data_IF_785723852421
#
_entry.id   IF_785723852421
#
_cell.length_a   1.000
_cell.length_b   1.000
_cell.length_c   1.000
_cell.angle_alpha   90.00
_cell.angle_beta   90.00
_cell.angle_gamma   90.00
#
_symmetry.space_group_name_H-M   'P 1'
#
loop_
_entity.id
_entity.type
_entity.pdbx_description
1 polymer ?
#
# COMPACT_ATOMS: atom_id res chain seq x y z
N UNK A 1 3.38 5.28 -14.41
CA UNK A 1 3.11 6.47 -13.44
C UNK A 1 2.04 5.98 -13.00
N UNK A 2 1.52 6.43 -11.67
CA UNK A 2 0.48 5.83 -10.75
C UNK A 2 -0.34 7.15 -10.38
N UNK A 3 -1.54 7.24 -10.90
CA UNK A 3 -2.57 7.99 -10.64
C UNK A 3 -4.00 7.70 -9.50
N UNK A 4 -4.01 8.50 -8.50
CA UNK A 4 -5.14 7.92 -7.54
C UNK A 4 -5.89 9.68 -6.33
N UNK A 5 -6.90 9.21 -6.63
CA UNK A 5 -7.88 10.00 -5.43
C UNK A 5 -7.25 10.00 -3.51
N UNK A 6 -6.55 11.06 -3.16
CA UNK A 6 -5.67 11.20 -2.10
C UNK A 6 -6.79 10.85 -0.69
N UNK A 7 -6.71 9.79 0.05
CA UNK A 7 -6.86 9.83 1.57
C UNK A 7 -5.54 10.53 2.03
N UNK A 8 -6.33 11.03 3.12
CA UNK A 8 -5.41 11.89 3.60
C UNK A 8 -5.28 10.97 5.34
N UNK A 9 -4.72 10.99 6.08
CA UNK A 9 -3.84 10.60 7.28
C UNK A 9 -3.03 11.11 7.94
N UNK A 10 -3.15 11.40 9.58
CA UNK A 10 -2.15 12.22 9.80
C UNK A 10 -1.01 11.30 10.61
N UNK A 11 -0.26 11.90 11.57
CA UNK A 11 1.13 11.64 12.38
C UNK A 11 0.26 9.78 13.02
N UNK A 12 1.12 9.47 13.15
CA UNK A 12 1.60 8.09 14.13
C UNK A 12 0.21 7.00 14.18
N UNK A 13 0.11 6.75 13.05
CA UNK A 13 -0.75 5.85 12.48
C UNK A 13 -0.34 4.54 12.64
N UNK A 14 -0.53 3.71 13.51
CA UNK A 14 0.11 2.68 14.21
C UNK A 14 -0.58 1.35 13.96
N UNK A 15 0.15 0.26 13.74
CA UNK A 15 -0.44 -1.05 12.70
C UNK A 15 -1.81 -1.90 13.51
N UNK A 16 -2.08 -1.10 14.66
CA UNK A 16 -3.43 -1.22 15.09
C UNK A 16 -4.17 -0.43 14.64
N UNK A 17 -4.27 0.64 14.55
CA UNK A 17 -5.01 1.30 13.61
C UNK A 17 -5.58 1.17 12.35
N UNK A 18 -4.19 0.72 11.41
CA UNK A 18 -4.90 0.18 10.42
C UNK A 18 -5.36 -1.01 10.55
N UNK A 19 -5.10 -1.29 11.21
CA UNK A 19 -5.65 -3.26 11.23
C UNK A 19 -5.60 -3.48 12.80
N UNK A 20 -6.53 -3.99 13.34
CA UNK A 20 -6.88 -4.40 15.15
C UNK A 20 -5.96 -5.52 15.24
N UNK A 21 -5.41 -6.00 16.54
CA UNK A 21 -4.71 -7.22 16.72
C UNK A 21 -5.87 -8.31 16.56
N UNK A 22 -7.22 -8.15 17.17
CA UNK A 22 -8.16 -9.08 17.47
C UNK A 22 -8.78 -9.38 16.13
N UNK A 23 -8.45 -9.22 14.96
CA UNK A 23 -8.76 -9.73 13.67
C UNK A 23 -8.10 -10.35 13.04
N UNK A 24 -6.79 -10.85 13.79
CA UNK A 24 -5.70 -11.54 13.19
C UNK A 24 -5.79 -12.90 12.80
N UNK A 25 -6.53 -13.71 13.59
CA UNK A 25 -7.51 -14.86 13.30
C UNK A 25 -8.78 -14.89 12.13
N UNK A 26 -8.89 -13.70 11.72
CA UNK A 26 -10.15 -13.92 10.65
C UNK A 26 -9.13 -14.20 9.11
N UNK A 27 -10.02 -14.77 8.11
CA UNK A 27 -9.60 -15.04 6.92
C UNK A 27 -9.18 -13.51 6.22
N UNK A 28 -8.41 -13.67 5.09
CA UNK A 28 -8.24 -12.22 4.57
C UNK A 28 -9.22 -11.46 4.24
N UNK A 29 -10.35 -11.83 3.65
CA UNK A 29 -11.38 -11.39 3.44
C UNK A 29 -12.40 -10.81 4.21
N UNK A 30 -12.14 -10.82 5.09
CA UNK A 30 -13.28 -10.49 6.42
C UNK A 30 -12.34 -9.85 7.30
N UNK A 31 -11.04 -9.77 7.25
CA UNK A 31 -9.97 -8.66 8.10
C UNK A 31 -9.95 -7.63 7.41
N UNK A 32 -10.17 -7.45 6.34
CA UNK A 32 -10.03 -6.04 5.37
C UNK A 32 -11.37 -5.35 5.95
N UNK A 33 -12.61 -5.67 6.20
CA UNK A 33 -13.49 -5.21 7.01
C UNK A 33 -13.10 -4.67 7.87
N UNK A 34 -11.90 -4.05 8.89
CA UNK A 34 -11.44 -3.81 9.74
C UNK A 34 -10.35 -2.31 9.83
N UNK A 35 -9.90 -2.18 8.41
CA UNK A 35 -9.34 -1.72 8.20
C UNK A 35 -9.68 0.13 8.46
N UNK A 36 -9.22 0.61 9.33
CA UNK A 36 -9.12 1.68 9.95
C UNK A 36 -10.64 1.57 11.19
N UNK A 37 -10.78 0.86 11.49
CA UNK A 37 -12.14 0.74 12.19
C UNK A 37 -12.18 1.75 13.70
N UNK A 38 -11.05 2.00 13.93
CA UNK A 38 -10.86 2.56 15.76
C UNK A 38 -10.72 4.21 15.13
N UNK A 39 -10.14 4.59 14.10
CA UNK A 39 -10.43 5.73 13.09
C UNK A 39 -11.01 6.57 12.65
N UNK A 40 -11.33 5.80 11.64
CA UNK A 40 -11.92 6.09 10.22
C UNK A 40 -12.64 4.75 10.32
N UNK A 41 -14.19 4.71 10.68
CA UNK A 41 -14.82 3.33 10.85
C UNK A 41 -15.75 3.26 9.21
N UNK A 42 -15.93 4.40 8.70
CA UNK A 42 -16.24 4.28 7.52
C UNK A 42 -15.82 4.29 5.97
N UNK A 43 -14.23 4.40 6.46
CA UNK A 43 -13.08 4.50 5.41
C UNK A 43 -13.21 3.04 4.09
N UNK A 44 -13.44 2.19 5.33
CA UNK A 44 -13.96 0.98 4.28
C UNK A 44 -15.16 0.67 3.08
N UNK A 45 -15.68 1.69 3.31
CA UNK A 45 -16.87 1.54 2.20
C UNK A 45 -16.75 2.92 1.41
N UNK A 46 -15.94 3.52 1.48
CA UNK A 46 -15.38 4.65 0.52
C UNK A 46 -14.37 4.11 0.12
N UNK A 47 -13.46 3.39 0.86
CA UNK A 47 -11.99 2.99 -0.99
C UNK A 47 -12.71 2.49 -1.71
N UNK A 48 -11.97 2.95 -3.28
CA UNK A 48 -11.35 2.41 -4.15
C UNK A 48 -10.31 2.09 -4.84
N UNK A 49 -10.63 0.84 -5.94
CA UNK A 49 -9.45 0.26 -6.69
C UNK A 49 -8.31 1.94 -7.04
N UNK A 50 -7.36 1.81 -7.04
CA UNK A 50 -6.76 3.30 -7.43
C UNK A 50 -6.31 4.18 -6.20
N UNK A 51 -7.16 4.03 -5.19
CA UNK A 51 -6.52 5.14 -4.28
C UNK A 51 -5.21 5.78 -3.83
N UNK A 52 -4.67 6.16 -3.19
CA UNK A 52 -3.61 6.80 -2.50
C UNK A 52 -3.81 7.13 -1.14
N UNK A 53 -2.54 6.75 -0.20
CA UNK A 53 -2.71 7.18 1.03
C UNK A 53 -1.49 8.24 1.48
N UNK A 54 -2.05 9.28 2.18
CA UNK A 54 -1.11 9.90 2.13
C UNK A 54 -1.11 10.46 3.55
N UNK A 55 -0.18 10.45 3.96
CA UNK A 55 -0.14 10.13 5.78
C UNK A 55 1.49 10.89 6.26
N UNK A 56 0.86 11.19 7.68
CA UNK A 56 2.46 11.84 8.50
C UNK A 56 3.40 11.41 9.16
N UNK A 57 3.89 11.94 10.33
CA UNK A 57 5.05 10.82 10.64
C UNK A 57 4.64 9.33 11.04
N UNK A 58 5.78 8.39 11.16
CA UNK A 58 5.35 7.83 11.36
C UNK A 58 4.30 6.36 11.24
N UNK A 59 4.17 6.32 9.92
CA UNK A 59 2.74 5.62 9.59
C UNK A 59 3.39 4.09 9.45
N UNK A 60 2.07 3.23 10.05
CA UNK A 60 2.34 1.78 10.04
C UNK A 60 3.68 1.22 11.21
N UNK A 61 3.84 2.02 12.76
CA UNK A 61 4.62 1.67 13.42
C UNK A 61 3.68 0.87 14.53
N UNK A 62 4.63 -0.14 14.80
CA UNK A 62 4.13 -1.43 15.36
C UNK A 62 4.51 -2.14 15.42
N UNK A 63 4.05 -3.37 15.41
CA UNK A 63 3.85 -4.98 15.22
C UNK A 63 3.53 -5.32 13.66
N UNK A 64 4.48 -6.41 13.50
CA UNK A 64 4.02 -6.54 12.04
C UNK A 64 3.13 -7.48 11.83
N UNK A 65 2.03 -7.06 10.90
CA UNK A 65 0.73 -6.85 10.90
C UNK A 65 0.49 -7.26 9.04
N UNK A 66 -0.02 -7.81 8.92
CA UNK A 66 -0.02 -7.78 7.00
C UNK A 66 -1.02 -7.00 6.75
N UNK A 67 -1.03 -5.47 7.28
CA UNK A 67 -1.57 -4.46 6.95
C UNK A 67 -1.56 -4.03 5.76
N UNK A 68 -0.15 -3.89 4.77
CA UNK A 68 0.16 -3.77 3.70
C UNK A 68 -0.77 -4.33 2.49
N UNK A 69 -1.20 -5.79 3.54
CA UNK A 69 -1.54 -7.12 1.92
C UNK A 69 -3.03 -6.44 2.48
N UNK A 70 -3.55 -5.88 3.36
CA UNK A 70 -5.08 -5.68 3.85
C UNK A 70 -5.36 -4.12 2.80
N UNK A 71 -4.54 -3.55 3.19
CA UNK A 71 -4.54 -1.99 2.23
C UNK A 71 -4.70 -2.43 0.94
N UNK A 72 -3.41 -2.75 0.20
CA UNK A 72 -3.37 -3.48 -1.50
C UNK A 72 -4.64 -4.33 -1.57
N UNK A 73 -5.18 -5.01 -0.75
CA UNK A 73 -6.22 -5.69 -1.45
C UNK A 73 -7.87 -4.91 -1.19
N UNK A 74 -7.73 -4.05 -0.58
CA UNK A 74 -8.82 -3.34 -0.93
C UNK A 74 -8.98 -2.11 -2.19
N UNK A 75 -7.85 -2.23 -2.73
CA UNK A 75 -7.35 -0.99 -3.98
C UNK A 75 -6.84 -0.28 -4.00
N UNK A 76 -5.87 -0.15 -2.55
CA UNK A 76 -4.98 1.09 -2.01
C UNK A 76 -3.85 0.80 -3.15
N UNK A 77 -3.08 1.45 -4.02
CA UNK A 77 -2.35 1.43 -4.81
C UNK A 77 -0.70 1.80 -4.30
N UNK A 78 -1.24 2.81 -3.85
CA UNK A 78 0.24 3.56 -3.19
C UNK A 78 -0.09 3.93 -1.57
N UNK A 79 1.28 4.20 -0.68
CA UNK A 79 1.50 4.62 0.53
C UNK A 79 2.32 5.90 0.73
N UNK A 80 2.29 7.21 1.01
CA UNK A 80 3.38 7.81 0.34
C UNK A 80 3.11 8.58 1.99
N UNK A 81 4.38 8.79 3.06
CA UNK A 81 3.86 9.15 3.95
C UNK A 81 5.71 10.03 4.34
N UNK A 82 5.62 10.79 5.56
CA UNK A 82 6.76 11.90 5.56
C UNK A 82 7.56 10.89 6.16
N UNK A 83 7.43 9.68 7.33
CA UNK A 83 7.82 8.35 7.39
C UNK A 83 7.33 7.25 7.68
N UNK A 84 7.55 6.24 7.59
CA UNK A 84 7.49 4.80 7.49
C UNK A 84 7.97 3.73 8.64
N UNK A 85 7.20 3.48 9.25
CA UNK A 85 7.72 2.13 10.19
C UNK A 85 8.37 1.26 9.48
N UNK A 86 9.38 0.93 10.01
CA UNK A 86 10.13 -0.19 9.20
C UNK A 86 9.50 -1.45 8.65
N UNK A 87 8.44 -2.17 9.88
CA UNK A 87 7.98 -3.66 9.57
C UNK A 87 7.19 -3.35 8.77
N UNK A 88 6.41 -1.68 8.49
CA UNK A 88 5.68 -1.79 7.70
C UNK A 88 6.24 -1.89 6.22
N UNK A 89 7.20 -1.20 6.08
CA UNK A 89 7.80 -0.75 4.59
C UNK A 89 8.27 -2.29 4.36
N UNK A 90 8.76 -3.12 5.19
CA UNK A 90 9.52 -4.70 4.63
C UNK A 90 7.95 -5.36 4.40
N UNK A 91 6.81 -5.36 5.00
CA UNK A 91 5.27 -6.06 4.37
C UNK A 91 5.09 -5.29 3.38
N UNK A 92 5.29 -3.90 2.89
CA UNK A 92 4.80 -3.42 1.61
C UNK A 92 5.52 -3.85 0.63
N UNK A 93 6.62 -4.49 0.69
CA UNK A 93 7.63 -4.92 -0.22
C UNK A 93 7.31 -6.34 -0.10
N UNK A 94 7.13 -6.77 0.95
CA UNK A 94 6.45 -8.60 0.34
C UNK A 94 5.52 -8.69 -0.35
N UNK A 95 4.43 -8.22 0.46
CA UNK A 95 3.38 -7.45 -0.45
C UNK A 95 2.55 -7.04 -1.62
N UNK A 96 3.75 -6.70 -2.46
CA UNK A 96 3.54 -5.77 -3.62
C UNK A 96 2.92 -4.35 -3.54
N UNK A 97 2.63 -3.39 -2.12
CA UNK A 97 2.40 -2.73 -2.12
C UNK A 97 3.13 -1.32 -1.84
N UNK A 98 3.10 -0.21 -3.14
CA UNK A 98 4.30 1.12 -3.07
C UNK A 98 4.15 1.87 -1.90
N UNK A 99 5.17 1.85 -1.41
CA UNK A 99 5.36 2.71 -0.28
C UNK A 99 6.78 3.49 -0.27
N UNK A 100 6.24 4.89 -0.24
CA UNK A 100 7.34 5.64 -0.20
C UNK A 100 7.42 6.93 1.15
N UNK A 101 8.65 7.25 1.29
CA UNK A 101 8.81 8.59 2.39
C UNK A 101 9.08 9.41 1.15
N UNK A 102 8.40 10.52 1.76
CA UNK A 102 8.43 11.91 0.95
C UNK A 102 8.32 13.22 2.30
N UNK A 103 9.59 13.88 2.17
CA UNK A 103 9.67 14.89 3.25
C UNK A 103 8.21 15.95 2.41
N UNK A 104 7.52 16.51 3.52
CA UNK A 104 6.46 17.43 3.06
C UNK A 104 5.02 17.37 2.71
N UNK A 105 5.29 15.45 2.48
CA UNK A 105 3.85 15.07 1.23
C UNK A 105 2.42 15.31 2.41
N UNK A 106 2.73 15.50 3.84
CA UNK A 106 1.34 16.24 4.70
C UNK A 106 0.60 17.12 4.56
N UNK A 107 1.82 18.41 4.00
CA UNK A 107 1.26 19.97 3.96
C UNK A 107 0.99 20.12 2.45
N UNK A 108 1.05 19.54 1.94
CA UNK A 108 1.22 19.45 0.51
C UNK A 108 -0.61 18.71 -0.41
N UNK A 109 -0.81 18.28 0.58
CA UNK A 109 -2.14 17.66 -0.06
C UNK A 109 -3.72 17.91 1.22
N UNK A 110 -4.43 17.67 0.92
CA UNK A 110 -5.48 17.70 1.46
C UNK A 110 -6.45 16.34 0.54
N UNK A 111 -7.58 16.03 1.58
CA UNK A 111 -8.26 14.72 1.32
C UNK A 111 -8.97 15.10 0.32
N UNK A 112 -9.45 13.59 -0.69
CA UNK A 112 -9.88 13.85 -2.08
C UNK A 112 -9.15 14.65 -3.33
N UNK A 113 -8.20 15.19 -2.97
CA UNK A 113 -7.38 15.62 -4.18
C UNK A 113 -6.89 14.29 -5.32
N UNK A 114 -6.22 14.43 -6.14
CA UNK A 114 -5.85 13.77 -6.81
C UNK A 114 -3.91 13.93 -6.78
N UNK A 115 -3.67 12.62 -6.27
CA UNK A 115 -2.30 12.85 -6.48
C UNK A 115 -1.75 11.86 -8.04
N UNK A 116 -0.83 12.26 -8.97
CA UNK A 116 0.26 11.85 -9.64
C UNK A 116 1.83 11.08 -9.28
N UNK A 117 1.92 10.04 -9.26
CA UNK A 117 3.34 9.07 -8.78
C UNK A 117 3.96 8.55 -9.83
N UNK A 118 5.62 9.54 -9.88
CA UNK A 118 6.46 9.13 -10.87
C UNK A 118 7.64 7.89 -9.86
N UNK A 119 7.24 6.49 -10.47
CA UNK A 119 8.58 5.72 -10.58
C UNK A 119 9.42 5.08 -10.86
N UNK A 120 9.67 6.23 -11.50
CA UNK A 120 11.32 6.49 -12.17
C UNK A 120 12.29 7.79 -11.68
N UNK A 121 11.88 8.76 -11.22
CA UNK A 121 12.42 9.78 -11.02
C UNK A 121 11.79 10.12 -9.07
N UNK A 122 10.63 8.91 -8.85
CA UNK A 122 9.60 8.94 -7.38
C UNK A 122 9.40 10.64 -7.40
N UNK A 123 9.00 11.02 -8.43
CA UNK A 123 8.18 12.65 -7.88
C UNK A 123 6.47 12.46 -7.95
N UNK A 124 5.72 13.20 -6.61
CA UNK A 124 5.28 13.14 -5.84
C UNK A 124 3.79 14.17 -6.46
N UNK A 125 3.39 14.31 -7.43
CA UNK A 125 2.44 15.76 -7.66
C UNK A 125 0.82 15.88 -7.40
N UNK A 126 0.79 16.99 -6.93
CA UNK A 126 -0.83 17.08 -6.54
C UNK A 126 -0.89 18.08 -7.57
N UNK A 127 -1.85 17.07 -8.34
CA UNK A 127 -3.03 17.74 -9.22
C UNK A 127 -3.76 18.95 -9.74
N UNK A 128 -4.16 19.46 -8.51
CA UNK A 128 -4.99 20.08 -7.91
C UNK A 128 -4.13 21.79 -7.91
N UNK A 129 -2.89 21.67 -7.26
CA UNK A 129 -2.52 22.83 -7.21
C UNK A 129 -0.93 22.79 -7.94
N UNK A 130 -0.69 21.77 -8.80
CA UNK A 130 0.62 21.13 -9.46
C UNK A 130 2.33 21.46 -8.63
N UNK A 131 1.95 21.14 -7.20
CA UNK A 131 2.74 21.21 -6.55
C UNK A 131 3.48 19.77 -6.41
N UNK A 132 4.74 19.69 -7.05
CA UNK A 132 5.52 18.65 -6.91
C UNK A 132 6.91 18.63 -5.41
N UNK A 133 6.99 17.31 -5.24
CA UNK A 133 7.29 17.01 -4.22
C UNK A 133 8.71 15.68 -4.76
N UNK A 134 9.48 15.59 -3.70
CA UNK A 134 10.50 14.39 -4.39
C UNK A 134 10.60 13.34 -3.49
N UNK A 135 10.04 12.05 -3.29
CA UNK A 135 10.27 11.23 -2.81
C UNK A 135 11.48 10.30 -2.49
N UNK A 136 12.43 10.23 -1.43
CA UNK A 136 12.84 9.16 -1.08
C UNK A 136 13.86 7.95 -2.43
N UNK A 137 13.99 7.86 -2.89
CA UNK A 137 14.28 6.69 -3.42
C UNK A 137 14.73 5.06 -2.89
N UNK A 138 13.83 4.49 -3.90
CA UNK A 138 13.54 3.19 -3.05
C UNK A 138 14.53 2.27 -4.41
N UNK A 139 15.66 1.48 -3.50
CA UNK A 139 16.11 0.43 -4.18
C UNK A 139 15.50 -0.40 -5.69
N UNK A 140 16.20 -0.79 -6.57
CA UNK A 140 15.52 -1.12 -8.02
C UNK A 140 15.05 -2.42 -7.65
N UNK A 141 15.94 -3.18 -6.49
CA UNK A 141 15.59 -4.49 -5.88
C UNK A 141 13.99 -4.59 -5.49
N UNK A 142 13.94 -3.82 -4.34
CA UNK A 142 12.78 -3.49 -3.66
C UNK A 142 11.42 -2.84 -4.65
N UNK A 143 12.02 -1.77 -5.20
CA UNK A 143 10.70 -1.13 -6.38
C UNK A 143 9.96 -2.52 -7.17
N UNK A 144 11.12 -3.41 -7.91
CA UNK A 144 10.59 -4.39 -8.16
C UNK A 144 9.64 -5.54 -7.80
N UNK A 145 9.91 -5.49 -6.44
CA UNK A 145 9.27 -6.15 -5.42
C UNK A 145 7.56 -5.73 -4.96
N UNK A 146 7.59 -4.76 -5.20
CA UNK A 146 6.44 -3.73 -4.37
C UNK A 146 5.54 -3.69 -6.10
N UNK A 147 6.34 -3.56 -7.19
CA UNK A 147 5.87 -3.37 -8.65
C UNK A 147 5.08 -4.70 -9.37
N UNK A 148 5.88 -5.66 -8.95
CA UNK A 148 5.53 -7.16 -9.07
C UNK A 148 4.38 -7.86 -8.39
N UNK A 149 3.84 -7.06 -7.38
CA UNK A 149 2.83 -8.13 -6.80
C UNK A 149 3.12 -8.69 -5.72
N UNK A 150 4.93 -8.70 -5.34
CA UNK A 150 5.51 -8.73 -3.77
C UNK A 150 6.34 -9.86 -4.19
N UNK A 151 6.88 -10.35 -3.42
CA UNK A 151 7.95 -11.25 -2.98
C UNK A 151 7.12 -12.64 -4.08
N UNK A 152 6.16 -13.41 -3.45
CA UNK A 152 6.19 -14.74 -4.31
C UNK A 152 5.46 -14.41 -5.59
N UNK A 153 4.80 -13.72 -6.19
CA UNK A 153 4.42 -13.60 -7.24
C UNK A 153 6.14 -13.22 -8.40
N UNK A 154 6.98 -12.84 -7.84
CA UNK A 154 8.04 -11.92 -8.72
C UNK A 154 8.97 -13.44 -8.63
N UNK A 155 8.79 -14.33 -7.62
CA UNK A 155 9.62 -15.50 -7.72
C UNK A 155 9.40 -16.69 -8.65
N UNK A 156 7.85 -16.46 -8.48
CA UNK A 156 7.55 -17.37 -9.12
C UNK A 156 7.05 -17.25 -11.15
N UNK A 157 7.24 -15.61 -11.09
CA UNK A 157 7.66 -15.38 -12.54
C UNK A 157 8.97 -15.21 -12.91
N UNK A 158 10.28 -15.44 -11.86
CA UNK A 158 11.72 -15.43 -12.32
C UNK A 158 12.15 -17.08 -12.42
N UNK A 159 10.92 -17.82 -12.41
CA UNK A 159 11.07 -19.53 -11.91
C UNK A 159 11.84 -20.09 -10.98
N UNK A 160 12.03 -18.88 -10.14
CA UNK A 160 12.61 -19.54 -8.43
C UNK A 160 11.90 -20.56 -7.85
N UNK A 161 10.81 -20.35 -7.85
CA UNK A 161 9.83 -21.00 -7.03
C UNK A 161 8.54 -21.86 -8.12
N UNK A 162 8.00 -22.97 -7.50
CA UNK A 162 7.02 -23.38 -8.05
C UNK A 162 5.60 -22.43 -8.12
N UNK A 163 4.77 -22.70 -9.18
CA UNK A 163 3.93 -21.70 -8.90
C UNK A 163 2.84 -22.36 -7.57
N UNK A 164 1.83 -21.69 -6.68
CA UNK A 164 1.52 -21.97 -5.46
C UNK A 164 0.22 -21.76 -6.81
N UNK A 165 -0.21 -21.59 -7.94
CA UNK A 165 -1.74 -22.38 -8.27
C UNK A 165 -1.46 -23.78 -8.86
N UNK A 166 -2.67 -24.28 -8.41
CA UNK A 166 -2.08 -26.20 -9.04
C UNK A 166 -2.76 -25.75 -10.62
N UNK A 167 -2.15 -26.67 -11.26
CA UNK A 167 -2.29 -26.43 -12.80
C UNK A 167 -4.33 -26.68 -13.14
N UNK A 168 -4.24 -25.71 -13.53
CA UNK A 168 -6.26 -25.51 -14.04
C UNK A 168 -6.11 -26.53 -14.66
N UNK A 169 -6.97 -27.83 -14.26
CA UNK A 169 -7.04 -29.28 -15.35
C UNK A 169 -7.85 -28.31 -16.53
N UNK A 170 -7.11 -28.86 -17.44
CA UNK A 170 -7.54 -28.40 -19.25
C UNK A 170 -8.86 -29.44 -19.08
N UNK A 171 -10.08 -28.93 -19.24
CA UNK A 171 -11.36 -29.21 -19.22
C UNK A 171 -11.46 -30.40 -20.66
N UNK A 172 -10.80 -31.38 -20.48
CA UNK A 172 -10.82 -32.31 -21.69
C UNK A 172 -12.26 -32.49 -22.14
N UNK A 173 -12.48 -31.49 -23.48
CA UNK A 173 -13.38 -31.75 -24.36
C UNK A 173 -13.42 -33.25 -24.53
N UNK A 174 -14.85 -33.77 -24.26
CA UNK A 174 -15.52 -35.22 -25.03
C UNK A 174 -16.74 -34.54 -26.15
#
# INVERSE_FOLDING_TARGET
MISGRVWKFGDNINTDLILPGHVMFLADEERQRYLFQANRPEWINQVRQGDIIIAGQSFGMGSSRPAALALRNVGVTCVIAESLGRLFFRNAVNFGLLALECPGIDAAFEEGQNATVSVDDFSVRNDATAKTLQAKPVPKSLLKLMLGGGIFPVLERDGLIASALPPTAAKAKK
#
